data_IF_719059298398
#
_entry.id   IF_719059298398
#
_cell.length_a   1.000
_cell.length_b   1.000
_cell.length_c   1.000
_cell.angle_alpha   90.00
_cell.angle_beta   90.00
_cell.angle_gamma   90.00
#
_symmetry.space_group_name_H-M   'P 1'
#
loop_
_entity.id
_entity.type
_entity.pdbx_description
1 polymer ?
#
# COMPACT_ATOMS: atom_id res chain seq x y z
N UNK A 1 -2.74 -5.93 -34.27
CA UNK A 1 -3.04 -5.34 -32.60
C UNK A 1 -3.43 -6.50 -31.68
N UNK A 2 -1.97 -7.00 -30.86
CA UNK A 2 -2.77 -7.31 -29.69
C UNK A 2 -3.71 -6.94 -28.43
N UNK A 3 -4.80 -7.42 -28.59
CA UNK A 3 -5.12 -7.22 -27.81
C UNK A 3 -5.06 -7.34 -26.12
N UNK A 4 -4.22 -6.88 -25.66
CA UNK A 4 -3.52 -6.99 -24.19
C UNK A 4 -4.94 -6.63 -23.12
N UNK A 5 -5.42 -7.30 -23.17
CA UNK A 5 -6.47 -7.67 -22.07
C UNK A 5 -6.25 -6.85 -20.89
N UNK A 6 -7.36 -6.17 -20.39
CA UNK A 6 -7.64 -5.36 -19.09
C UNK A 6 -6.72 -5.76 -17.91
N UNK A 7 -6.12 -4.52 -17.99
CA UNK A 7 -4.47 -4.35 -16.77
C UNK A 7 -5.55 -3.99 -15.62
N UNK A 8 -5.14 -4.80 -14.23
CA UNK A 8 -5.60 -4.71 -13.31
C UNK A 8 -4.39 -3.54 -12.33
N UNK A 9 -4.94 -2.64 -12.20
CA UNK A 9 -3.97 -1.62 -11.37
C UNK A 9 -4.33 -1.25 -9.76
N UNK A 10 -3.61 -1.21 -9.52
CA UNK A 10 -3.32 -0.30 -7.83
C UNK A 10 -3.06 1.02 -7.51
N UNK A 11 -3.89 1.54 -6.86
CA UNK A 11 -3.24 2.96 -6.45
C UNK A 11 -2.58 3.16 -4.74
N UNK A 12 -1.66 3.60 -5.51
CA UNK A 12 -0.41 3.69 -4.24
C UNK A 12 -0.18 5.30 -4.05
N UNK A 13 -0.38 5.68 -2.84
CA UNK A 13 -0.17 6.71 -1.95
C UNK A 13 1.02 7.13 -1.60
N UNK A 14 1.86 8.11 -2.05
CA UNK A 14 3.59 8.43 -1.31
C UNK A 14 3.51 9.37 -0.51
N UNK A 15 3.68 9.40 0.63
CA UNK A 15 2.92 10.92 1.68
C UNK A 15 4.13 11.48 1.55
N UNK A 16 3.94 12.97 0.94
CA UNK A 16 4.92 13.75 2.00
C UNK A 16 5.03 13.79 3.66
N UNK A 17 6.14 14.44 3.81
CA UNK A 17 6.07 14.58 5.29
C UNK A 17 4.87 15.29 6.14
N UNK A 18 4.07 15.57 5.00
CA UNK A 18 2.70 15.67 5.67
C UNK A 18 1.30 14.72 5.06
N UNK A 19 1.09 14.10 6.06
CA UNK A 19 -0.08 13.36 5.65
C UNK A 19 -1.06 13.62 4.35
N UNK A 20 -1.12 14.48 4.50
CA UNK A 20 -2.54 14.92 3.31
C UNK A 20 -1.89 15.48 2.00
N UNK A 21 -0.48 15.49 1.93
CA UNK A 21 -0.45 16.09 0.67
C UNK A 21 0.73 14.95 -0.06
N UNK A 22 0.54 14.30 -1.06
CA UNK A 22 1.17 13.52 -1.25
C UNK A 22 1.14 12.81 -3.24
N UNK A 23 1.84 11.83 -3.43
CA UNK A 23 1.47 11.50 -4.70
C UNK A 23 1.10 10.52 -4.94
N UNK A 24 0.18 10.15 -5.99
CA UNK A 24 -0.56 8.79 -6.34
C UNK A 24 0.01 8.62 -7.36
N UNK A 25 0.21 7.27 -7.51
CA UNK A 25 0.69 6.73 -8.75
C UNK A 25 -0.12 5.22 -9.04
N UNK A 26 -0.06 4.79 -10.04
CA UNK A 26 -1.04 3.82 -10.55
C UNK A 26 -0.38 2.78 -11.20
N UNK A 27 0.33 1.50 -10.82
CA UNK A 27 1.17 0.58 -10.57
C UNK A 27 0.42 -0.63 -10.98
N UNK A 28 0.85 -1.80 -11.61
CA UNK A 28 0.60 -2.97 -12.21
C UNK A 28 0.01 -3.56 -10.75
N UNK A 29 -1.09 -4.19 -10.98
CA UNK A 29 -0.96 -5.51 -9.43
C UNK A 29 -0.09 -6.21 -9.12
N UNK A 30 0.81 -6.70 -10.40
CA UNK A 30 1.45 -7.75 -10.13
C UNK A 30 3.20 -7.16 -9.77
N UNK A 31 3.22 -5.56 -9.50
CA UNK A 31 4.27 -5.27 -9.05
C UNK A 31 4.19 -4.94 -7.76
N UNK A 32 2.88 -4.99 -6.96
CA UNK A 32 2.83 -4.58 -5.33
C UNK A 32 3.02 -6.10 -4.78
N UNK A 33 3.79 -5.51 -3.78
CA UNK A 33 4.23 -6.27 -2.27
C UNK A 33 2.88 -5.70 -1.34
N UNK A 34 2.36 -6.51 -0.69
CA UNK A 34 1.53 -6.58 0.55
C UNK A 34 2.54 -7.46 1.34
N UNK A 35 3.04 -6.16 2.35
CA UNK A 35 3.80 -6.63 3.16
C UNK A 35 2.85 -7.09 4.66
N UNK A 36 3.78 -8.38 5.19
CA UNK A 36 3.05 -8.56 6.22
C UNK A 36 3.04 -7.27 7.74
N UNK A 37 2.75 -6.22 7.47
CA UNK A 37 2.85 -5.27 8.54
C UNK A 37 1.90 -5.07 8.81
N UNK A 38 1.19 -4.63 10.63
CA UNK A 38 0.10 -4.02 11.12
C UNK A 38 -0.02 -2.81 10.88
N UNK A 39 -0.88 -2.07 11.02
CA UNK A 39 -1.73 -0.90 10.91
C UNK A 39 -0.77 -0.50 11.90
N UNK A 40 -0.78 -0.85 13.39
CA UNK A 40 0.49 0.36 13.78
C UNK A 40 1.50 0.41 13.44
N UNK A 41 2.37 -1.07 13.15
CA UNK A 41 3.69 -0.52 12.60
C UNK A 41 4.16 0.18 11.59
N UNK A 42 2.93 0.10 10.47
CA UNK A 42 3.01 1.67 9.50
C UNK A 42 2.88 2.76 10.02
N UNK A 43 2.36 2.72 11.01
CA UNK A 43 1.91 4.15 12.01
C UNK A 43 3.06 4.25 12.36
N UNK A 44 3.66 3.66 12.91
CA UNK A 44 4.94 3.74 13.77
C UNK A 44 6.41 4.15 12.90
N UNK A 45 6.28 3.74 11.79
CA UNK A 45 7.05 3.68 10.71
C UNK A 45 6.70 5.46 9.94
N UNK A 46 5.72 6.02 9.70
CA UNK A 46 5.49 7.06 9.15
C UNK A 46 6.00 7.83 10.58
N UNK A 47 5.55 8.30 11.71
CA UNK A 47 5.32 8.51 12.91
C UNK A 47 6.89 8.62 13.36
N UNK A 48 7.49 8.33 13.08
CA UNK A 48 9.15 8.07 13.20
C UNK A 48 9.99 8.41 11.84
N UNK A 49 9.47 8.93 11.02
CA UNK A 49 9.82 9.62 9.48
C UNK A 49 10.73 8.14 8.58
N UNK A 50 10.80 6.78 8.99
CA UNK A 50 11.34 5.73 9.03
C UNK A 50 12.49 5.24 9.29
N UNK A 51 12.40 5.97 10.86
CA UNK A 51 13.51 5.26 11.21
C UNK A 51 13.17 3.97 12.52
N UNK A 52 11.93 3.71 12.04
CA UNK A 52 11.03 2.24 12.92
C UNK A 52 11.10 1.26 11.52
N UNK A 53 11.57 1.39 10.32
CA UNK A 53 11.47 1.00 9.56
C UNK A 53 12.55 -0.89 9.32
N UNK A 54 11.54 -1.63 9.28
CA UNK A 54 12.16 -3.06 9.56
C UNK A 54 13.04 -3.42 8.52
N UNK A 55 14.14 -3.63 8.78
CA UNK A 55 15.75 -4.10 7.52
C UNK A 55 15.22 -4.81 6.53
N UNK A 56 14.34 -6.11 6.91
CA UNK A 56 13.14 -7.15 5.91
C UNK A 56 11.71 -6.84 6.02
N UNK A 57 11.55 -6.45 4.97
CA UNK A 57 9.62 -6.76 4.76
C UNK A 57 9.59 -8.01 4.23
N UNK A 58 8.53 -9.21 5.01
CA UNK A 58 8.12 -10.25 3.98
C UNK A 58 6.90 -10.07 3.31
N UNK A 59 6.33 -10.26 2.47
CA UNK A 59 5.03 -10.32 2.02
C UNK A 59 4.16 -11.01 2.84
N UNK A 60 2.64 -10.42 3.08
CA UNK A 60 1.47 -11.81 3.54
C UNK A 60 1.60 -12.86 2.35
N UNK A 61 1.66 -14.14 3.39
CA UNK A 61 1.45 -15.01 2.77
C UNK A 61 -0.28 -15.31 1.91
N UNK A 62 -0.56 -14.77 0.81
CA UNK A 62 -1.81 -14.83 0.46
C UNK A 62 -3.11 -14.31 0.94
N UNK A 63 -3.40 -13.20 0.28
CA UNK A 63 -5.19 -12.79 0.22
C UNK A 63 -5.43 -12.12 -1.02
N UNK A 64 -6.61 -12.42 -1.34
CA UNK A 64 -7.14 -11.72 -2.94
C UNK A 64 -7.01 -10.23 -2.72
N UNK A 65 -7.38 -10.24 -4.66
CA UNK A 65 -7.49 -8.08 -4.90
C UNK A 65 -8.31 -7.94 -3.96
N UNK A 66 -7.83 -6.24 -3.01
CA UNK A 66 -8.23 -5.62 -2.01
C UNK A 66 -9.69 -5.39 -2.41
N UNK A 67 -10.96 -6.59 -2.06
CA UNK A 67 -12.00 -6.18 -2.68
C UNK A 67 -12.83 -5.10 -1.84
N UNK A 68 -13.40 -4.44 -2.31
CA UNK A 68 -13.83 -3.07 -2.10
C UNK A 68 -14.64 -2.29 -0.42
N UNK A 69 -13.99 -3.35 -0.13
CA UNK A 69 -14.53 -3.47 1.74
C UNK A 69 -13.86 -2.71 2.79
N UNK A 70 -12.57 -1.69 2.47
CA UNK A 70 -12.19 -1.21 3.42
C UNK A 70 -13.00 0.49 3.36
N UNK A 71 -14.16 -0.03 4.60
CA UNK A 71 -14.92 0.88 5.28
C UNK A 71 -14.05 1.72 6.28
N UNK A 72 -14.29 2.73 5.27
CA UNK A 72 -13.42 4.06 5.85
C UNK A 72 -13.53 4.33 7.48
N UNK A 73 -14.89 3.95 7.85
CA UNK A 73 -15.37 4.14 9.31
C UNK A 73 -14.30 3.43 10.36
N UNK A 74 -13.09 2.66 9.91
CA UNK A 74 -11.53 1.96 11.14
C UNK A 74 -11.17 3.45 11.14
N UNK A 75 -10.86 4.66 10.21
CA UNK A 75 -10.01 5.21 10.61
C UNK A 75 -10.76 6.76 11.10
N UNK A 76 -11.60 6.55 12.17
CA UNK A 76 -11.65 7.34 13.32
C UNK A 76 -11.79 6.86 14.75
#
# INVERSE_FOLDING_TARGET
>A
MRDEGDVELCSVYVPTNHLYIGDVFLVNSEEIIRPNLSIRECIEIIISVGMTMPRVISPTVGIAPLSDDMHLDTII
#
